data_IF_730018704017
#
_entry.id   IF_730018704017
#
_cell.length_a   1.000
_cell.length_b   1.000
_cell.length_c   1.000
_cell.angle_alpha   90.00
_cell.angle_beta   90.00
_cell.angle_gamma   90.00
#
_symmetry.space_group_name_H-M   'P 1'
#
loop_
_entity.id
_entity.type
_entity.pdbx_description
1 polymer ?
#
# COMPACT_ATOMS: atom_id res chain seq x y z
N UNK A 1 -14.80 -1.94 1.69
CA UNK A 1 -14.20 -1.58 0.36
C UNK A 1 -14.10 -0.32 -0.32
N UNK A 2 -13.08 0.56 -0.71
CA UNK A 2 -12.90 2.06 -1.06
C UNK A 2 -13.33 2.06 -2.73
N UNK A 3 -13.98 1.30 -3.32
CA UNK A 3 -15.10 1.23 -4.55
C UNK A 3 -14.22 1.98 -5.42
N UNK A 4 -12.99 1.62 -5.76
CA UNK A 4 -11.92 2.01 -6.98
C UNK A 4 -12.87 1.33 -8.25
N UNK A 5 -13.20 2.41 -9.31
CA UNK A 5 -13.64 2.36 -10.22
C UNK A 5 -13.36 0.99 -11.07
N UNK A 6 -11.86 0.85 -11.48
CA UNK A 6 -11.34 0.14 -12.08
C UNK A 6 -11.02 -1.57 -10.99
N UNK A 7 -11.69 -1.50 -9.92
CA UNK A 7 -11.07 -2.65 -9.22
C UNK A 7 -12.39 -3.89 -9.20
N UNK A 8 -12.19 -4.63 -9.32
CA UNK A 8 -12.99 -5.99 -9.67
C UNK A 8 -13.04 -6.59 -8.22
N UNK A 9 -12.62 -6.26 -7.27
CA UNK A 9 -13.13 -6.41 -5.88
C UNK A 9 -13.50 -5.26 -5.15
N UNK A 10 -13.56 -3.99 -6.06
CA UNK A 10 -14.55 -2.75 -5.70
C UNK A 10 -16.20 -3.20 -5.63
N UNK A 11 -16.42 -3.80 -7.06
CA UNK A 11 -17.68 -4.33 -7.65
C UNK A 11 -17.81 -5.52 -7.02
N UNK A 12 -17.46 -6.10 -6.25
CA UNK A 12 -18.03 -7.49 -5.27
C UNK A 12 -19.00 -7.11 -4.21
N UNK A 13 -18.63 -5.95 -3.17
CA UNK A 13 -19.01 -5.36 -2.30
C UNK A 13 -18.24 -5.67 -0.88
N UNK A 14 -18.64 -5.84 0.21
CA UNK A 14 -18.25 -5.62 1.59
C UNK A 14 -18.73 -6.84 2.60
N UNK A 15 -18.06 -7.97 2.17
CA UNK A 15 -18.29 -9.00 3.29
C UNK A 15 -17.89 -8.95 4.65
N UNK A 16 -16.53 -8.90 4.92
CA UNK A 16 -16.33 -8.94 6.24
C UNK A 16 -14.79 -8.17 6.38
N UNK A 17 -14.33 -7.93 7.17
CA UNK A 17 -12.36 -7.82 7.35
C UNK A 17 -12.46 -9.17 8.29
N UNK A 18 -10.87 -9.27 7.83
CA UNK A 18 -10.47 -10.31 7.74
C UNK A 18 -9.68 -10.17 9.62
N UNK A 19 -9.74 -11.56 10.42
CA UNK A 19 -8.94 -11.48 11.54
C UNK A 19 -7.45 -11.48 11.29
N UNK A 20 -6.69 -10.82 12.64
CA UNK A 20 -5.09 -11.44 12.25
C UNK A 20 -4.70 -12.54 12.23
N UNK A 21 -5.65 -13.62 12.45
CA UNK A 21 -5.08 -15.32 12.33
C UNK A 21 -4.98 -15.41 11.37
N UNK A 22 -6.03 -14.84 10.47
CA UNK A 22 -6.82 -14.99 9.03
C UNK A 22 -5.75 -14.66 7.82
N UNK A 23 -4.83 -12.98 8.39
CA UNK A 23 -3.83 -12.54 7.65
C UNK A 23 -2.37 -13.56 7.94
N UNK A 24 -2.19 -13.56 9.19
CA UNK A 24 -0.93 -14.61 8.75
C UNK A 24 -0.93 -15.80 8.65
N UNK A 25 -2.24 -16.90 8.39
CA UNK A 25 -2.29 -17.50 8.10
C UNK A 25 -2.09 -17.95 6.39
N UNK A 26 -2.98 -17.11 5.73
CA UNK A 26 -2.13 -16.70 4.65
C UNK A 26 -0.62 -17.26 3.90
N UNK A 27 0.07 -16.37 4.91
CA UNK A 27 1.83 -16.20 4.67
C UNK A 27 1.98 -17.23 5.22
N UNK A 28 1.56 -18.18 6.61
CA UNK A 28 1.60 -19.12 6.59
C UNK A 28 1.50 -20.81 5.61
N UNK A 29 0.38 -20.89 4.90
CA UNK A 29 -0.09 -21.86 3.95
C UNK A 29 0.78 -21.17 2.99
N UNK A 30 0.95 -20.10 2.40
CA UNK A 30 1.80 -20.07 1.11
C UNK A 30 3.60 -20.39 1.50
N UNK A 31 4.09 -20.32 2.30
CA UNK A 31 5.20 -20.79 2.71
C UNK A 31 5.55 -22.35 3.12
N UNK A 32 5.02 -23.03 3.69
CA UNK A 32 4.27 -23.79 3.87
C UNK A 32 3.96 -25.21 2.60
N UNK A 33 2.88 -24.51 1.86
CA UNK A 33 2.88 -24.95 -0.07
C UNK A 33 4.13 -24.73 -0.49
N UNK A 34 4.89 -23.79 -0.52
CA UNK A 34 6.24 -23.60 -1.86
C UNK A 34 6.98 -24.29 -1.19
N UNK A 35 7.92 -24.13 0.06
CA UNK A 35 8.43 -25.37 0.89
C UNK A 35 8.08 -26.97 -0.09
N UNK A 36 7.17 -26.99 0.55
CA UNK A 36 6.83 -28.40 -0.35
C UNK A 36 6.99 -28.58 -1.62
N UNK A 37 6.46 -27.71 -2.18
CA UNK A 37 6.62 -27.63 -4.18
C UNK A 37 8.03 -27.49 -4.04
N UNK A 38 8.87 -26.25 -3.47
CA UNK A 38 10.37 -26.49 -4.17
C UNK A 38 11.56 -27.33 -3.76
N UNK A 39 10.48 -28.19 -2.74
CA UNK A 39 11.98 -29.27 -2.27
C UNK A 39 12.65 -29.00 -1.49
N UNK A 40 12.10 -27.21 -0.67
CA UNK A 40 13.14 -26.68 0.26
C UNK A 40 12.79 -26.65 1.84
N UNK A 41 13.62 -26.59 2.47
CA UNK A 41 13.20 -26.50 4.15
C UNK A 41 13.53 -25.00 4.93
N UNK A 42 14.27 -24.38 4.11
CA UNK A 42 14.63 -22.62 4.80
C UNK A 42 13.56 -22.06 4.05
N UNK A 43 13.37 -20.92 4.61
CA UNK A 43 12.31 -19.77 4.20
C UNK A 43 11.82 -19.45 2.81
N UNK A 44 11.02 -19.31 1.71
CA UNK A 44 10.79 -19.07 0.41
C UNK A 44 10.31 -17.98 0.07
N UNK A 45 9.37 -17.65 1.15
CA UNK A 45 9.33 -16.06 1.28
C UNK A 45 9.95 -15.22 1.89
N UNK A 46 10.06 -14.00 0.79
CA UNK A 46 11.21 -13.29 0.98
C UNK A 46 9.96 -11.60 1.35
N UNK A 47 9.07 -11.63 0.63
CA UNK A 47 8.62 -9.98 0.68
C UNK A 47 7.31 -10.52 0.84
N UNK A 48 5.99 -9.42 1.83
CA UNK A 48 4.87 -9.85 2.11
C UNK A 48 4.58 -8.57 1.36
N UNK A 49 3.54 -7.98 0.64
CA UNK A 49 2.56 -7.11 0.55
C UNK A 49 1.42 -7.23 1.15
N UNK A 50 0.60 -6.35 1.59
CA UNK A 50 -0.90 -6.49 1.80
C UNK A 50 -1.82 -5.34 0.90
N UNK A 51 -1.62 -6.19 -0.30
CA UNK A 51 -2.54 -5.93 -1.28
C UNK A 51 -3.42 -7.05 -2.05
N UNK A 52 -4.13 -6.68 -2.62
CA UNK A 52 -5.23 -7.67 -3.20
C UNK A 52 -6.89 -7.12 -3.20
N UNK A 53 -7.38 -7.68 -2.10
CA UNK A 53 -8.49 -7.56 -1.83
C UNK A 53 -8.57 -6.52 -0.26
N UNK A 54 -9.29 -5.70 -1.07
CA UNK A 54 -9.92 -4.54 0.28
C UNK A 54 -9.00 -3.62 1.13
N UNK A 55 -8.94 -2.64 1.96
CA UNK A 55 -7.63 -1.76 2.04
C UNK A 55 -7.48 -1.72 3.63
N UNK A 56 -6.07 -2.03 3.71
CA UNK A 56 -5.80 -2.63 4.89
C UNK A 56 -5.65 -2.00 5.68
N UNK A 57 -5.34 -0.32 5.92
CA UNK A 57 -5.44 0.73 6.67
C UNK A 57 -7.35 0.51 7.82
N UNK A 58 -8.17 0.33 6.59
CA UNK A 58 -9.64 -0.04 7.11
C UNK A 58 -9.59 -0.84 8.19
N UNK A 59 -8.76 -1.74 8.02
CA UNK A 59 -8.94 -3.06 8.97
C UNK A 59 -7.92 -3.13 10.22
N UNK A 60 -7.63 -1.93 10.72
CA UNK A 60 -6.05 -1.23 10.92
C UNK A 60 -5.99 -2.19 12.46
N UNK A 61 -7.18 -2.42 13.37
CA UNK A 61 -7.09 -3.21 14.46
C UNK A 61 -6.86 -4.74 14.12
N UNK A 62 -6.47 -5.43 12.95
CA UNK A 62 -6.53 -6.48 12.59
C UNK A 62 -4.90 -6.50 11.80
N UNK A 63 -4.56 -5.25 10.98
CA UNK A 63 -3.51 -5.29 10.48
C UNK A 63 -2.22 -5.39 11.66
N UNK A 64 -2.03 -4.57 12.46
CA UNK A 64 -1.05 -4.09 13.35
C UNK A 64 -0.86 -5.25 13.70
N UNK A 65 -1.11 -6.43 14.79
CA UNK A 65 -0.59 -7.20 15.17
C UNK A 65 -0.03 -8.39 14.14
N UNK A 66 -1.01 -8.58 13.14
CA UNK A 66 -0.55 -9.55 11.82
C UNK A 66 0.78 -9.02 11.63
N UNK A 67 1.50 -7.48 11.03
CA UNK A 67 2.66 -7.12 11.37
C UNK A 67 3.26 -7.60 11.81
N UNK A 68 3.47 -7.21 13.19
CA UNK A 68 4.06 -7.73 14.33
C UNK A 68 4.10 -8.55 14.31
N UNK A 69 4.00 -9.71 14.38
CA UNK A 69 4.04 -11.51 13.97
C UNK A 69 4.78 -11.49 12.78
N UNK A 70 5.04 -10.69 11.56
CA UNK A 70 5.20 -11.09 10.73
C UNK A 70 6.64 -10.77 10.34
N UNK A 71 6.93 -9.44 11.57
CA UNK A 71 8.22 -8.71 11.79
C UNK A 71 9.10 -9.42 13.11
N UNK A 72 8.43 -10.26 13.82
CA UNK A 72 9.38 -10.66 14.75
C UNK A 72 10.12 -11.85 14.53
N UNK A 73 11.53 -11.72 15.38
CA UNK A 73 12.27 -12.79 15.44
C UNK A 73 11.72 -14.23 15.79
N UNK A 74 10.54 -14.20 16.63
CA UNK A 74 10.46 -15.60 16.76
C UNK A 74 9.33 -15.76 15.67
N UNK A 75 8.79 -14.95 15.36
CA UNK A 75 7.98 -15.62 14.24
C UNK A 75 8.07 -15.53 12.80
N UNK A 76 7.87 -14.80 12.15
CA UNK A 76 8.42 -14.65 10.80
C UNK A 76 10.22 -13.77 10.38
N UNK A 77 10.40 -13.31 11.66
CA UNK A 77 11.70 -12.53 11.36
C UNK A 77 11.57 -11.46 9.99
N UNK A 78 10.74 -10.78 9.43
CA UNK A 78 10.98 -10.51 8.22
C UNK A 78 11.56 -8.76 8.50
N UNK A 79 12.42 -8.44 7.91
CA UNK A 79 12.72 -7.04 8.21
C UNK A 79 11.28 -6.13 7.46
N UNK A 80 11.18 -4.88 7.96
CA UNK A 80 10.15 -3.90 7.52
C UNK A 80 10.28 -3.56 6.61
N UNK A 81 11.29 -3.82 5.95
CA UNK A 81 11.73 -3.08 4.51
C UNK A 81 10.83 -4.13 3.57
N UNK A 82 10.96 -5.26 3.98
CA UNK A 82 10.16 -7.17 3.58
C UNK A 82 9.01 -6.70 3.71
N UNK A 83 8.27 -5.86 4.27
CA UNK A 83 6.74 -6.18 4.41
C UNK A 83 6.34 -4.84 4.03
N UNK A 84 5.38 -4.57 2.91
CA UNK A 84 4.49 -3.52 2.65
C UNK A 84 3.68 -3.71 2.66
N UNK A 85 2.65 -2.25 3.02
CA UNK A 85 1.46 -1.78 3.43
C UNK A 85 1.18 -1.06 2.16
N UNK A 86 0.03 -1.19 1.88
CA UNK A 86 -0.69 -0.73 0.38
C UNK A 86 -2.00 0.02 0.40
N UNK A 87 -1.93 1.19 0.71
CA UNK A 87 -2.91 2.04 0.62
C UNK A 87 -3.62 2.92 -0.55
N UNK A 88 -4.91 3.18 -0.52
CA UNK A 88 -5.29 3.69 -1.41
C UNK A 88 -5.37 5.39 -1.00
N UNK A 89 -5.25 5.77 0.39
CA UNK A 89 -4.99 6.70 1.01
C UNK A 89 -5.55 6.85 1.90
N UNK A 90 -6.25 6.36 2.82
CA UNK A 90 -6.67 7.27 4.48
C UNK A 90 -5.58 7.47 5.15
N UNK A 91 -5.82 8.91 4.84
CA UNK A 91 -4.31 9.77 5.29
C UNK A 91 -4.44 9.53 6.53
N UNK A 92 -5.27 9.52 8.12
CA UNK A 92 -4.86 9.66 9.45
C UNK A 92 -4.44 8.26 10.05
N UNK A 93 -4.72 7.18 9.22
CA UNK A 93 -4.57 5.47 9.19
C UNK A 93 -2.67 6.05 8.48
N UNK A 94 -2.62 6.13 8.17
CA UNK A 94 -1.21 6.71 7.09
C UNK A 94 -0.02 7.16 8.35
N UNK A 95 -0.46 8.35 8.70
CA UNK A 95 0.26 9.15 9.90
C UNK A 95 0.37 8.26 11.28
N UNK A 96 -0.82 7.37 11.65
CA UNK A 96 -1.04 6.35 12.93
C UNK A 96 -0.04 5.19 12.17
N UNK A 97 0.12 4.88 11.77
CA UNK A 97 1.03 3.57 11.00
C UNK A 97 2.57 3.85 11.13
N UNK A 98 2.85 4.89 10.50
CA UNK A 98 4.12 5.77 10.80
C UNK A 98 4.63 5.66 12.75
N UNK A 99 3.86 5.36 13.27
CA UNK A 99 4.08 5.08 14.85
C UNK A 99 4.01 3.93 15.22
N UNK A 100 2.91 3.07 14.94
CA UNK A 100 2.67 1.91 15.26
C UNK A 100 3.30 0.53 15.20
N UNK A 101 3.80 0.72 13.50
CA UNK A 101 4.49 -0.05 13.00
C UNK A 101 5.03 0.09 11.93
N UNK A 102 5.94 1.35 11.82
CA UNK A 102 6.39 1.75 10.26
C UNK A 102 7.16 1.02 9.47
N UNK A 103 6.75 0.28 8.83
CA UNK A 103 7.25 -0.44 6.96
C UNK A 103 7.12 0.08 6.01
N UNK A 104 7.67 -0.55 4.84
CA UNK A 104 7.69 -0.02 3.11
C UNK A 104 6.25 0.12 2.84
N UNK A 105 5.60 1.39 2.28
CA UNK A 105 4.45 1.78 2.14
C UNK A 105 4.40 1.71 0.38
N UNK A 106 3.06 1.55 -0.02
CA UNK A 106 2.88 1.53 -1.23
C UNK A 106 1.39 2.18 -1.40
N UNK A 107 1.71 3.58 -2.36
CA UNK A 107 0.25 4.22 -2.15
C UNK A 107 -0.28 4.09 -4.05
N UNK A 108 -1.64 4.07 -3.63
CA UNK A 108 -2.31 3.75 -4.93
C UNK A 108 -2.54 4.85 -5.45
N UNK A 109 -1.90 5.66 -6.46
CA UNK A 109 -1.86 7.41 -7.08
C UNK A 109 -3.03 7.34 -8.06
N UNK A 110 -2.96 6.51 -8.93
CA UNK A 110 -3.43 6.14 -10.20
C UNK A 110 -4.26 7.44 -11.36
N UNK A 111 -3.84 8.50 -10.59
CA UNK A 111 -4.19 9.60 -11.25
C UNK A 111 -3.21 10.64 -10.88
N UNK A 112 -2.96 11.76 -11.69
CA UNK A 112 -1.88 13.31 -11.51
C UNK A 112 -2.67 14.21 -10.83
N UNK A 113 -3.90 14.56 -10.68
CA UNK A 113 -5.08 15.36 -10.10
C UNK A 113 -6.36 15.01 -9.74
N UNK A 114 -6.95 15.66 -8.82
CA UNK A 114 -7.82 15.47 -8.08
C UNK A 114 -8.99 15.21 -9.07
N UNK A 115 -9.53 15.89 -9.92
CA UNK A 115 -10.50 15.76 -10.92
C UNK A 115 -10.95 14.01 -11.46
N UNK A 116 -9.84 13.79 -12.03
CA UNK A 116 -9.48 12.48 -12.38
C UNK A 116 -9.63 11.68 -11.37
N UNK A 117 -8.66 11.73 -9.99
CA UNK A 117 -8.32 10.57 -9.03
C UNK A 117 -9.83 10.30 -8.42
N UNK A 118 -10.91 11.97 -8.24
CA UNK A 118 -11.89 11.20 -7.46
C UNK A 118 -13.11 10.55 -8.20
N UNK A 119 -12.85 10.47 -9.74
CA UNK A 119 -13.66 9.33 -10.29
C UNK A 119 -12.94 8.21 -9.98
N UNK A 120 -11.83 7.89 -10.31
CA UNK A 120 -10.89 6.79 -10.46
C UNK A 120 -10.99 5.62 -8.69
N UNK A 121 -10.85 6.89 -7.68
CA UNK A 121 -10.61 6.58 -6.07
C UNK A 121 -11.23 7.46 -5.81
N UNK A 122 -12.67 6.70 -5.47
CA UNK A 122 -13.46 8.25 -4.71
C UNK A 122 -13.21 8.28 -3.18
N UNK A 123 -11.82 7.67 -2.43
CA UNK A 123 -11.83 8.10 -1.44
C UNK A 123 -10.59 9.58 -1.50
N UNK A 124 -10.18 9.86 -2.28
CA UNK A 124 -9.85 11.30 -3.00
C UNK A 124 -10.65 12.14 -2.19
N UNK A 125 -11.82 12.61 -2.51
CA UNK A 125 -12.71 13.31 -2.44
C UNK A 125 -13.13 13.63 -0.83
N UNK A 126 -12.36 12.73 0.11
CA UNK A 126 -12.50 12.72 1.64
C UNK A 126 -10.49 12.92 1.54
N UNK A 127 -9.85 12.67 1.10
CA UNK A 127 -8.66 13.28 1.34
C UNK A 127 -7.84 13.24 0.05
N UNK A 128 -7.84 14.66 -0.42
CA UNK A 128 -6.93 14.87 -1.51
C UNK A 128 -5.55 14.54 -2.23
N UNK A 129 -5.17 14.85 -3.43
CA UNK A 129 -3.55 14.38 -3.04
C UNK A 129 -2.76 15.04 -2.42
N UNK A 130 -2.77 16.67 -2.50
CA UNK A 130 -2.32 17.50 -1.65
C UNK A 130 -2.29 16.99 -0.22
N UNK A 131 -3.08 16.06 0.57
CA UNK A 131 -3.28 15.79 1.74
C UNK A 131 -2.56 14.57 2.19
N UNK A 132 -2.56 13.58 0.71
CA UNK A 132 -2.25 12.35 0.54
C UNK A 132 -0.39 12.07 0.68
N UNK A 133 -0.07 13.08 -0.07
CA UNK A 133 1.24 13.33 -0.65
C UNK A 133 2.17 14.19 1.02
N UNK A 134 1.34 15.13 1.67
CA UNK A 134 1.91 15.27 2.91
C UNK A 134 1.73 14.41 4.06
N UNK A 135 1.27 13.32 4.03
CA UNK A 135 0.97 12.46 4.64
C UNK A 135 2.26 11.03 4.46
N UNK A 136 2.66 11.31 3.08
CA UNK A 136 3.21 10.36 2.52
C UNK A 136 4.68 10.84 3.39
N UNK A 137 4.93 12.19 3.04
CA UNK A 137 6.47 12.97 3.58
C UNK A 137 6.32 12.71 5.06
N UNK A 138 5.42 12.89 5.88
CA UNK A 138 5.45 12.93 6.95
C UNK A 138 6.19 11.36 7.64
N UNK A 139 5.54 9.75 7.20
CA UNK A 139 5.70 9.00 7.09
C UNK A 139 7.35 8.99 6.51
N UNK A 140 7.55 8.89 5.65
CA UNK A 140 9.14 8.75 5.16
C UNK A 140 10.15 9.38 6.31
N UNK A 141 9.90 9.86 7.60
CA UNK A 141 10.65 10.69 8.63
C UNK A 141 10.44 9.01 9.70
N UNK A 142 9.71 8.23 9.22
CA UNK A 142 9.80 6.98 10.15
C UNK A 142 10.08 5.89 9.44
N UNK A 143 9.84 5.91 8.16
CA UNK A 143 9.95 4.63 7.15
C UNK A 143 10.66 3.68 6.85
N UNK A 144 11.20 2.75 6.98
CA UNK A 144 12.43 1.88 6.59
C UNK A 144 13.07 1.74 5.12
N UNK A 145 12.62 2.92 4.49
CA UNK A 145 12.89 3.22 3.05
C UNK A 145 13.09 4.64 2.77
N UNK A 146 13.87 5.22 2.12
CA UNK A 146 13.90 6.39 1.93
C UNK A 146 12.91 6.89 0.75
N UNK A 147 11.78 6.24 0.21
CA UNK A 147 11.12 6.42 -0.56
C UNK A 147 9.37 5.58 -0.52
N UNK A 148 8.59 6.02 -1.01
CA UNK A 148 7.35 5.52 -1.52
C UNK A 148 7.25 5.23 -2.78
N UNK A 149 6.41 3.91 -2.56
CA UNK A 149 5.98 3.10 -4.15
C UNK A 149 5.19 4.28 -4.16
N UNK A 150 4.99 4.63 -5.65
CA UNK A 150 3.03 5.16 -6.09
C UNK A 150 2.97 3.85 -7.08
N UNK A 151 1.44 3.30 -6.85
CA UNK A 151 0.83 2.60 -7.87
C UNK A 151 -0.23 3.64 -8.97
N UNK A 152 0.32 3.12 -10.21
CA UNK A 152 -0.41 4.11 -11.11
C UNK A 152 -0.62 3.14 -12.32
N UNK A 153 -2.26 2.33 -12.42
CA UNK A 153 -2.88 1.65 -13.08
C UNK A 153 -3.11 2.32 -14.44
N UNK A 154 -2.58 2.57 -16.18
CA UNK A 154 -2.36 2.67 -17.12
C UNK A 154 -3.89 2.36 -17.29
N UNK A 155 -4.69 3.47 -17.57
CA UNK A 155 -6.33 2.88 -18.01
C UNK A 155 -6.12 3.76 -19.83
N UNK A 156 -6.29 2.87 -20.20
CA UNK A 156 -5.94 3.41 -22.22
C UNK A 156 -7.68 4.42 -22.49
N UNK A 157 -7.13 5.49 -22.98
CA UNK A 157 -8.30 6.43 -23.24
C UNK A 157 -8.64 7.56 -21.81
N UNK A 158 -8.32 7.04 -21.04
CA UNK A 158 -8.78 7.71 -19.12
C UNK A 158 -7.50 8.47 -18.63
N UNK A 159 -6.46 7.80 -18.67
CA UNK A 159 -5.27 8.46 -17.64
C UNK A 159 -4.09 8.33 -18.27
N UNK A 160 -3.82 8.06 -19.42
CA UNK A 160 -2.62 7.75 -20.07
C UNK A 160 -1.86 8.25 -21.23
N UNK A 161 -2.82 9.41 -21.07
CA UNK A 161 -2.54 10.67 -22.13
C UNK A 161 -1.40 11.37 -21.59
N UNK A 162 -0.18 12.15 -22.40
CA UNK A 162 0.97 12.53 -22.15
C UNK A 162 0.52 14.06 -21.31
N UNK A 163 -0.21 14.24 -21.39
CA UNK A 163 -0.46 15.43 -20.76
C UNK A 163 -0.52 15.03 -18.71
N UNK A 164 -1.14 13.80 -18.50
CA UNK A 164 -1.26 13.51 -17.44
C UNK A 164 0.18 13.18 -17.19
N UNK A 165 1.39 12.40 -17.58
CA UNK A 165 2.62 12.18 -17.67
C UNK A 165 3.01 13.38 -16.89
N UNK A 166 3.10 14.71 -17.83
CA UNK A 166 3.60 15.85 -17.38
C UNK A 166 2.73 16.55 -16.15
N UNK A 167 1.20 16.31 -15.55
CA UNK A 167 0.90 16.57 -14.84
C UNK A 167 1.04 15.82 -13.61
N UNK A 168 1.83 14.32 -13.66
CA UNK A 168 2.59 13.84 -12.47
C UNK A 168 3.91 14.29 -12.48
N UNK A 169 4.85 14.11 -13.10
CA UNK A 169 6.29 14.88 -13.09
C UNK A 169 6.44 16.36 -12.66
N UNK A 170 5.01 17.02 -12.77
CA UNK A 170 5.22 18.34 -11.75
C UNK A 170 4.38 18.07 -10.27
N UNK A 171 3.56 16.99 -10.43
CA UNK A 171 3.22 16.61 -8.84
C UNK A 171 4.19 15.93 -8.36
N UNK A 172 5.21 15.92 -8.41
CA UNK A 172 6.03 14.73 -7.94
C UNK A 172 7.30 15.43 -7.43
N UNK A 173 7.65 16.42 -8.22
CA UNK A 173 8.84 17.17 -8.80
C UNK A 173 8.28 18.94 -8.12
N UNK A 174 7.76 19.14 -7.42
CA UNK A 174 7.15 20.42 -6.99
C UNK A 174 7.28 19.77 -4.95
N UNK A 175 7.17 19.09 -4.44
CA UNK A 175 7.52 18.13 -3.61
C UNK A 175 8.83 17.21 -3.51
N UNK A 176 10.15 17.64 -3.80
CA UNK A 176 11.46 16.74 -4.06
C UNK A 176 12.00 17.97 -3.34
N UNK A 177 12.13 17.54 -2.49
CA UNK A 177 13.27 18.33 -1.37
C UNK A 177 14.35 17.54 -1.86
N UNK A 178 14.78 17.52 -3.07
CA UNK A 178 16.52 16.86 -3.23
C UNK A 178 16.86 15.69 -3.14
N UNK A 179 15.77 14.71 -3.04
CA UNK A 179 15.52 13.49 -3.27
C UNK A 179 15.05 12.89 -3.59
N UNK A 180 14.92 11.53 -4.39
CA UNK A 180 14.02 10.64 -4.88
C UNK A 180 13.49 9.88 -4.15
N UNK A 181 12.63 10.40 -3.23
CA UNK A 181 11.31 10.25 -2.46
C UNK A 181 10.32 9.44 -2.92
N UNK A 182 10.14 9.23 -4.22
CA UNK A 182 8.67 8.27 -4.62
C UNK A 182 9.29 7.31 -5.72
N UNK A 183 8.69 6.25 -5.91
CA UNK A 183 8.78 5.28 -7.03
C UNK A 183 7.73 4.83 -7.77
N UNK A 184 7.77 4.82 -9.17
CA UNK A 184 6.22 4.23 -9.73
C UNK A 184 6.54 2.67 -10.43
#
# INVERSE_FOLDING_TARGET
>A
AVACRFCSTGHQGFSRNLTTGEIVSQLWFAERFLRQHLGRQDRVISNVVMMGMGEPLQNYAALIPALRVMLDDHGYGLSRRRVTVSTSGVVPMIDRLAVDCPVALAVSLHAPNDALRDNLVPLNRKYPIAELLDACHRYLEHAPRDFITFEYCMLDGVNDQPEHARELIELVRVRNKGTAWCKF
#
